data_IF_499025484554
#
_entry.id   IF_499025484554
#
_cell.length_a   1.000
_cell.length_b   1.000
_cell.length_c   1.000
_cell.angle_alpha   90.00
_cell.angle_beta   90.00
_cell.angle_gamma   90.00
#
_symmetry.space_group_name_H-M   'P 1'
#
loop_
_entity.id
_entity.type
_entity.pdbx_description
1 polymer ?
#
# COMPACT_ATOMS: atom_id res chain seq x y z
N UNK A 1 14.66 -7.46 -5.03
CA UNK A 1 13.44 -7.60 -4.30
C UNK A 1 12.15 -7.01 -5.29
N UNK A 2 12.79 -7.06 -6.36
CA UNK A 2 11.32 -6.98 -7.67
C UNK A 2 10.72 -7.12 -7.74
N UNK A 3 10.75 -8.81 -7.47
CA UNK A 3 9.61 -9.24 -7.65
C UNK A 3 8.26 -9.73 -6.22
N UNK A 4 8.88 -9.32 -5.09
CA UNK A 4 8.06 -9.16 -4.07
C UNK A 4 7.25 -7.96 -3.70
N UNK A 5 7.86 -6.65 -4.23
CA UNK A 5 6.87 -5.27 -4.63
C UNK A 5 5.83 -5.64 -5.44
N UNK A 6 6.24 -6.27 -6.26
CA UNK A 6 5.02 -7.22 -7.40
C UNK A 6 3.87 -7.74 -6.56
N UNK A 7 4.65 -9.03 -5.92
CA UNK A 7 3.64 -9.57 -5.20
C UNK A 7 2.51 -8.82 -3.97
N UNK A 8 3.01 -7.87 -3.48
CA UNK A 8 2.72 -6.84 -2.81
C UNK A 8 1.43 -6.21 -3.20
N UNK A 9 1.75 -5.52 -4.46
CA UNK A 9 1.19 -4.67 -5.49
C UNK A 9 -0.29 -5.63 -5.58
N UNK A 10 -0.10 -6.65 -6.30
CA UNK A 10 -1.06 -7.92 -6.69
C UNK A 10 -1.96 -8.10 -5.64
N UNK A 11 -1.69 -8.23 -3.76
CA UNK A 11 -2.13 -8.70 -3.26
C UNK A 11 -2.78 -7.17 -2.61
N UNK A 12 -2.52 -5.65 -2.25
CA UNK A 12 -3.14 -4.99 -2.43
C UNK A 12 -4.54 -4.43 -3.53
N UNK A 13 -4.19 -5.06 -4.79
CA UNK A 13 -5.13 -4.87 -6.00
C UNK A 13 -6.70 -5.79 -5.36
N UNK A 14 -6.23 -7.39 -4.84
CA UNK A 14 -7.04 -8.04 -4.32
C UNK A 14 -7.83 -7.69 -3.33
N UNK A 15 -7.11 -6.97 -2.28
CA UNK A 15 -7.74 -6.28 -1.32
C UNK A 15 -8.71 -4.70 -1.56
N UNK A 16 -8.23 -4.25 -2.38
CA UNK A 16 -8.66 -3.15 -3.36
C UNK A 16 -10.47 -3.56 -4.48
N UNK A 17 -10.56 -4.83 -4.63
CA UNK A 17 -11.56 -5.53 -5.55
C UNK A 17 -12.15 -5.89 -3.80
N UNK A 18 -11.87 -6.47 -3.21
CA UNK A 18 -13.33 -7.06 -1.92
C UNK A 18 -13.42 -6.07 -1.31
N UNK A 19 -12.44 -4.60 -1.05
CA UNK A 19 -13.44 -3.00 -0.04
C UNK A 19 -14.37 -2.48 -1.40
N UNK A 20 -14.18 -2.19 -2.64
CA UNK A 20 -14.91 -2.41 -4.06
C UNK A 20 -16.21 -3.39 -3.33
N UNK A 21 -16.00 -4.54 -3.72
CA UNK A 21 -17.29 -5.75 -3.57
C UNK A 21 -17.79 -5.46 -1.69
N UNK A 22 -17.22 -4.80 -0.73
CA UNK A 22 -17.85 -4.31 0.48
C UNK A 22 -18.75 -2.99 0.30
N UNK A 23 -18.74 -2.34 -1.18
CA UNK A 23 -19.05 -0.98 -1.07
C UNK A 23 -18.54 0.58 -0.33
N UNK A 24 -17.23 -0.07 0.20
CA UNK A 24 -16.10 0.82 0.57
C UNK A 24 -15.87 1.74 -0.44
N UNK A 25 -15.73 2.20 -1.47
CA UNK A 25 -15.44 3.06 -2.27
C UNK A 25 -14.28 3.75 -1.80
N UNK A 26 -14.41 4.72 -1.36
CA UNK A 26 -13.26 5.41 -0.46
C UNK A 26 -12.21 4.57 0.05
N UNK A 27 -12.01 3.53 0.89
CA UNK A 27 -11.14 2.71 1.05
C UNK A 27 -10.40 2.07 -0.03
N UNK A 28 -11.22 1.47 -0.76
CA UNK A 28 -10.76 0.73 -2.24
C UNK A 28 -9.93 1.39 -3.17
N UNK A 29 -10.60 2.94 -3.53
CA UNK A 29 -9.70 4.14 -4.26
C UNK A 29 -8.17 4.33 -3.52
N UNK A 30 -8.11 4.21 -2.03
CA UNK A 30 -7.23 4.20 -1.36
C UNK A 30 -6.02 3.11 -1.62
N UNK A 31 -6.39 1.73 -1.31
CA UNK A 31 -5.93 0.44 -1.77
C UNK A 31 -5.50 0.42 -3.32
N UNK A 32 -6.24 0.59 -3.98
CA UNK A 32 -5.87 0.96 -5.53
C UNK A 32 -4.50 1.88 -5.78
N UNK A 33 -4.55 3.22 -5.45
CA UNK A 33 -4.00 3.99 -5.36
C UNK A 33 -2.36 3.47 -4.80
N UNK A 34 -2.77 2.82 -3.96
CA UNK A 34 -0.99 2.04 -3.03
C UNK A 34 -0.77 0.83 -4.16
N UNK A 35 -1.29 0.03 -4.78
CA UNK A 35 -1.50 -0.90 -5.23
C UNK A 35 -0.31 -0.57 -6.75
N UNK A 36 -0.70 0.57 -7.40
CA UNK A 36 -0.05 1.00 -8.50
C UNK A 36 0.87 1.88 -7.97
N UNK A 37 0.85 2.23 -6.69
CA UNK A 37 2.56 2.62 -6.19
C UNK A 37 3.62 1.78 -6.33
N UNK A 38 3.34 0.22 -5.68
CA UNK A 38 3.55 -0.84 -5.45
C UNK A 38 4.29 -1.48 -6.95
N UNK A 39 3.48 -1.07 -7.65
CA UNK A 39 3.75 -2.14 -9.31
C UNK A 39 4.82 -1.07 -9.66
N UNK A 40 4.55 0.34 -9.93
CA UNK A 40 5.36 1.08 -10.72
C UNK A 40 6.90 0.86 -9.87
N UNK A 41 7.00 0.92 -8.43
CA UNK A 41 8.53 0.94 -7.85
C UNK A 41 8.73 -0.64 -7.76
N UNK A 42 7.69 -1.71 -8.13
CA UNK A 42 8.44 -2.87 -8.48
C UNK A 42 9.06 -3.48 -9.72
N UNK A 43 8.07 -2.38 -10.95
CA UNK A 43 9.00 -2.61 -12.20
C UNK A 43 10.67 -1.40 -12.49
N UNK A 44 10.99 -0.73 -11.20
CA UNK A 44 12.48 0.30 -11.31
C UNK A 44 12.76 -0.80 -10.38
N UNK A 45 14.36 -1.10 -11.44
CA UNK A 45 14.94 -2.35 -10.90
C UNK A 45 16.12 -1.29 -9.71
N UNK A 46 15.47 -1.14 -8.75
CA UNK A 46 16.55 -0.74 -7.84
C UNK A 46 17.60 -1.43 -6.86
N UNK A 47 18.37 -1.11 -6.03
CA UNK A 47 19.33 -1.85 -5.53
C UNK A 47 18.51 -2.42 -4.18
N UNK A 48 18.87 -3.25 -3.73
CA UNK A 48 18.21 -4.05 -2.75
C UNK A 48 17.70 -3.48 -1.41
N UNK A 49 18.49 -2.42 -1.40
CA UNK A 49 19.24 -1.43 0.06
C UNK A 49 17.74 -0.51 -0.09
N UNK A 50 17.25 0.08 -1.05
CA UNK A 50 16.70 1.38 -1.90
C UNK A 50 15.30 0.70 -1.81
N UNK A 51 14.81 -0.75 -1.86
CA UNK A 51 13.50 -1.15 -1.24
C UNK A 51 13.09 -1.43 -0.38
N UNK A 52 14.31 -1.81 0.68
CA UNK A 52 13.96 -1.85 1.91
C UNK A 52 13.66 -0.31 2.85
N UNK A 53 14.48 1.01 2.07
CA UNK A 53 13.93 2.16 2.99
C UNK A 53 12.49 2.49 2.07
N UNK A 54 12.90 2.35 0.73
CA UNK A 54 11.51 2.46 0.47
C UNK A 54 10.11 1.54 1.22
N UNK A 55 10.29 0.88 1.60
CA UNK A 55 9.47 -0.32 2.25
C UNK A 55 8.99 0.58 3.90
N UNK A 56 10.47 0.53 4.63
CA UNK A 56 10.16 0.75 5.73
C UNK A 56 9.49 1.82 6.45
N UNK A 57 9.92 2.96 4.92
CA UNK A 57 8.97 4.42 4.79
C UNK A 57 7.63 4.46 4.70
N UNK A 58 7.62 3.24 3.97
CA UNK A 58 6.03 3.05 3.54
C UNK A 58 5.13 2.61 5.03
N UNK A 59 5.64 1.50 5.67
CA UNK A 59 5.86 1.47 6.80
C UNK A 59 5.36 1.99 7.83
N UNK A 60 5.84 3.32 8.09
CA UNK A 60 5.83 4.74 8.92
C UNK A 60 5.17 5.33 8.69
N UNK A 61 4.72 5.37 7.45
CA UNK A 61 3.61 6.02 6.53
C UNK A 61 2.01 5.68 6.98
N UNK A 62 2.06 4.42 6.72
CA UNK A 62 0.89 3.58 6.96
C UNK A 62 0.30 3.36 8.36
N UNK A 63 1.57 3.36 9.48
CA UNK A 63 1.17 3.34 10.30
C UNK A 63 0.71 4.75 10.90
N UNK A 64 1.47 6.04 10.97
CA UNK A 64 1.11 6.82 10.90
C UNK A 64 -0.70 7.10 10.95
N UNK A 65 -0.48 6.89 9.50
CA UNK A 65 -2.03 7.07 9.19
C UNK A 65 -2.59 6.69 9.55
N UNK A 66 -3.09 5.46 10.01
CA UNK A 66 -3.69 4.78 10.55
C UNK A 66 -3.97 4.88 12.28
N UNK A 67 -2.81 5.27 13.10
CA UNK A 67 -2.60 5.96 14.27
C UNK A 67 -3.58 7.09 14.21
N UNK A 68 -3.16 7.96 12.62
CA UNK A 68 -3.92 9.41 13.06
C UNK A 68 -5.58 9.43 13.05
N UNK A 69 -6.20 8.46 11.96
CA UNK A 69 -7.17 7.95 11.94
C UNK A 69 -8.17 7.27 13.10
N UNK A 70 -7.36 6.18 13.78
CA UNK A 70 -7.68 6.14 14.91
C UNK A 70 -7.67 6.75 16.15
N UNK A 71 -7.34 7.66 16.27
CA UNK A 71 -7.26 8.69 17.34
C UNK A 71 -8.07 9.85 17.07
N UNK A 72 -8.28 10.61 15.83
CA UNK A 72 -8.79 11.60 15.99
C UNK A 72 -10.22 11.43 14.81
N UNK A 73 -10.86 10.38 14.38
CA UNK A 73 -11.56 10.11 14.02
C UNK A 73 -12.90 8.86 14.46
N UNK A 74 -12.05 7.84 15.43
CA UNK A 74 -12.82 6.76 16.04
C UNK A 74 -12.79 7.32 17.52
N UNK A 75 -11.51 7.71 18.66
CA UNK A 75 -12.08 8.30 19.71
C UNK A 75 -12.52 9.43 19.74
#
# INVERSE_FOLDING_TARGET
MDRMFRVLGFWLLVIGLMFMAGHMNILALLFYFQAAIFFVLGYLKYTERTYMLLFGGYMVLAFTGIVYWSFFHVG
#
